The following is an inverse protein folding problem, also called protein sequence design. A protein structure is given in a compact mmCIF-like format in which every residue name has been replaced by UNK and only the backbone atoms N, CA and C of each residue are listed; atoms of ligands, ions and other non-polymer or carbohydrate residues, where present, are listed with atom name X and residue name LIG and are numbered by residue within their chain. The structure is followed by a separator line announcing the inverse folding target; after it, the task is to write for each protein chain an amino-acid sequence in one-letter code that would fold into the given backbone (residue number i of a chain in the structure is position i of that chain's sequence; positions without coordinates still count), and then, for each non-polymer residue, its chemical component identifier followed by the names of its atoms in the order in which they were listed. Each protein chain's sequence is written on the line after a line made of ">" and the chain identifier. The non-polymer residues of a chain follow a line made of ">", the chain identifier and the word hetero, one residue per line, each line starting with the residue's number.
data_IF_766539499743
#
_entry.id   IF_766539499743
#
_cell.length_a   1.000
_cell.length_b   1.000
_cell.length_c   1.000
_cell.angle_alpha   90.00
_cell.angle_beta   90.00
_cell.angle_gamma   90.00
#
_symmetry.space_group_name_H-M   'P 1'
#
loop_
_entity.id
_entity.type
_entity.pdbx_description
1 polymer ?
#
# COMPACT_ATOMS: atom_id res chain seq x y z
N UNK A 1 1.42 -39.14 14.57
CA UNK A 1 0.88 -37.91 14.11
C UNK A 1 1.21 -37.13 14.66
N UNK A 2 1.88 -36.24 14.03
CA UNK A 2 2.27 -35.10 15.26
C UNK A 2 1.04 -34.33 15.59
N UNK A 3 1.00 -33.53 16.85
CA UNK A 3 -0.25 -32.73 17.10
C UNK A 3 0.41 -31.86 17.30
N UNK A 4 -0.49 -30.61 17.00
CA UNK A 4 0.33 -29.29 17.06
C UNK A 4 -1.16 -28.79 17.43
N UNK A 5 -0.74 -27.63 18.48
CA UNK A 5 -2.13 -26.68 19.50
C UNK A 5 -1.57 -25.12 18.68
N UNK A 6 -2.54 -24.96 17.62
CA UNK A 6 -2.81 -23.60 16.85
C UNK A 6 -3.81 -22.50 18.12
N UNK A 7 -3.31 -21.33 18.37
CA UNK A 7 -3.55 -20.20 18.68
C UNK A 7 -4.21 -19.26 17.79
N UNK A 8 -5.78 -19.66 17.02
CA UNK A 8 -6.30 -18.48 16.27
C UNK A 8 -7.09 -17.38 16.52
N UNK A 9 -6.70 -16.49 16.14
CA UNK A 9 -8.02 -15.01 16.52
C UNK A 9 -9.18 -15.60 15.71
N UNK A 10 -9.97 -15.12 16.89
CA UNK A 10 -11.90 -15.05 16.77
C UNK A 10 -12.13 -13.65 16.75
N UNK A 11 -13.08 -13.28 16.28
CA UNK A 11 -13.43 -12.05 16.63
C UNK A 11 -14.54 -11.31 15.74
N UNK A 12 -14.86 -10.26 15.72
CA UNK A 12 -15.56 -9.14 14.51
C UNK A 12 -15.39 -7.79 14.87
N UNK A 13 -15.80 -6.49 14.63
CA UNK A 13 -15.54 -5.52 14.74
C UNK A 13 -16.84 -5.09 15.68
N UNK A 14 -16.00 -3.94 16.44
CA UNK A 14 -17.24 -3.76 17.18
C UNK A 14 -18.18 -2.49 16.63
N UNK A 15 -18.92 -1.91 17.09
CA UNK A 15 -19.61 -0.42 16.30
C UNK A 15 -18.81 0.71 15.99
N UNK A 16 -17.47 0.83 16.55
CA UNK A 16 -16.26 1.96 16.29
C UNK A 16 -15.42 1.13 15.30
N UNK A 17 -15.58 0.54 14.78
CA UNK A 17 -14.74 -0.64 13.78
C UNK A 17 -13.85 -1.19 14.92
N UNK A 18 -13.36 -1.22 15.64
CA UNK A 18 -12.21 -1.76 16.71
C UNK A 18 -12.42 -3.15 16.87
N UNK A 19 -11.06 -4.53 16.82
CA UNK A 19 -11.47 -5.44 16.83
C UNK A 19 -11.82 -6.11 18.03
N UNK A 20 -12.93 -6.37 18.14
CA UNK A 20 -13.04 -7.16 19.37
C UNK A 20 -13.44 -8.51 19.34
N UNK A 21 -12.56 -9.82 19.41
CA UNK A 21 -12.17 -10.87 19.98
C UNK A 21 -10.94 -11.66 20.47
N UNK A 22 -11.09 -13.27 21.13
CA UNK A 22 -10.48 -13.82 21.91
C UNK A 22 -9.24 -14.52 20.54
N UNK A 23 -8.26 -14.93 21.50
CA UNK A 23 -7.28 -16.51 20.72
C UNK A 23 -7.98 -17.67 20.98
N UNK A 24 -8.33 -18.01 20.54
CA UNK A 24 -8.98 -19.66 20.66
C UNK A 24 -7.89 -21.55 20.20
N UNK A 25 -7.58 -21.83 20.77
CA UNK A 25 -6.98 -22.85 20.99
C UNK A 25 -7.99 -23.92 20.03
N UNK A 26 -6.73 -24.59 19.24
CA UNK A 26 -7.51 -26.15 18.97
C UNK A 26 -6.34 -26.47 18.51
N UNK A 27 -6.43 -27.93 18.72
CA UNK A 27 -5.24 -29.44 18.54
C UNK A 27 -5.42 -29.85 17.22
N UNK A 28 -4.80 -30.52 16.45
CA UNK A 28 -4.89 -30.49 15.21
C UNK A 28 -3.79 -31.58 14.74
N UNK A 29 -4.31 -32.73 14.18
CA UNK A 29 -3.01 -34.00 13.85
C UNK A 29 -2.69 -33.29 12.51
N UNK A 30 -1.29 -33.41 12.57
CA UNK A 30 -0.80 -32.79 11.21
C UNK A 30 -0.37 -34.11 10.31
N UNK A 31 -0.67 -33.96 8.97
CA UNK A 31 0.01 -34.78 8.05
C UNK A 31 1.06 -33.91 7.09
N UNK A 32 1.86 -35.05 6.40
CA UNK A 32 3.23 -34.83 5.72
C UNK A 32 2.79 -33.62 4.69
N UNK A 33 3.66 -32.40 4.86
CA UNK A 33 3.45 -31.56 3.33
C UNK A 33 2.35 -30.44 3.84
N UNK A 34 1.66 -30.69 5.01
CA UNK A 34 0.89 -29.62 5.48
C UNK A 34 1.19 -28.39 5.36
N UNK A 35 0.55 -27.33 5.04
CA UNK A 35 0.18 -25.74 5.05
C UNK A 35 -0.66 -25.38 5.62
N UNK A 36 -0.69 -24.05 6.56
CA UNK A 36 -1.10 -23.43 7.56
C UNK A 36 -2.41 -23.46 7.40
N UNK A 37 -2.91 -23.24 5.88
CA UNK A 37 -4.51 -23.14 5.02
C UNK A 37 -4.98 -24.51 5.08
N UNK A 38 -4.12 -25.76 5.38
CA UNK A 38 -5.00 -26.83 5.58
C UNK A 38 -5.41 -26.92 6.98
N UNK A 39 -4.04 -26.55 8.20
CA UNK A 39 -4.87 -26.67 9.45
C UNK A 39 -5.85 -25.82 9.41
N UNK A 40 -6.39 -24.84 8.96
CA UNK A 40 -7.64 -23.88 9.38
C UNK A 40 -8.65 -24.73 8.96
N UNK A 41 -8.55 -25.17 7.12
CA UNK A 41 -9.60 -26.56 6.78
C UNK A 41 -9.75 -27.03 7.65
N UNK A 42 -8.94 -27.69 8.48
CA UNK A 42 -8.97 -29.23 9.08
C UNK A 42 -10.01 -28.71 10.39
N UNK A 43 -9.28 -27.10 10.95
CA UNK A 43 -10.14 -26.75 12.07
C UNK A 43 -11.70 -26.41 11.84
N UNK A 44 -12.00 -25.57 10.42
CA UNK A 44 -13.18 -25.13 10.04
C UNK A 44 -13.85 -26.88 10.05
N UNK A 45 -13.63 -28.08 9.34
CA UNK A 45 -14.08 -29.50 9.18
C UNK A 45 -14.68 -29.95 10.86
N UNK A 46 -13.72 -29.78 11.48
CA UNK A 46 -13.90 -31.00 12.70
C UNK A 46 -14.49 -30.18 14.00
N UNK A 47 -14.07 -28.57 14.25
CA UNK A 47 -14.28 -28.22 15.69
C UNK A 47 -14.87 -26.49 15.30
N UNK A 48 -14.80 -25.89 13.87
CA UNK A 48 -15.20 -24.45 14.26
C UNK A 48 -15.32 -24.16 12.85
N UNK A 49 -16.72 -24.53 12.09
CA UNK A 49 -17.05 -24.73 10.58
C UNK A 49 -17.42 -22.93 10.40
N UNK A 50 -17.77 -22.23 11.11
CA UNK A 50 -17.83 -20.43 11.61
C UNK A 50 -16.45 -20.04 11.73
N UNK A 51 -15.67 -20.31 11.19
CA UNK A 51 -14.30 -19.90 11.51
C UNK A 51 -14.40 -19.11 9.99
N UNK A 52 -14.11 -17.88 9.64
CA UNK A 52 -14.04 -16.83 8.64
C UNK A 52 -12.64 -16.80 8.30
N UNK A 53 -12.05 -17.44 7.29
CA UNK A 53 -10.83 -17.66 6.02
C UNK A 53 -11.14 -17.26 4.79
N UNK A 54 -10.43 -16.21 4.16
CA UNK A 54 -9.95 -16.00 3.11
C UNK A 54 -8.94 -16.90 1.83
N UNK A 55 -9.77 -17.44 0.71
CA UNK A 55 -8.71 -18.32 0.48
C UNK A 55 -9.46 -18.60 -1.04
N UNK A 56 -8.43 -18.96 -2.44
CA UNK A 56 -8.86 -19.02 -3.62
C UNK A 56 -7.46 -20.18 -4.28
N UNK A 57 -6.64 -19.12 -4.38
CA UNK A 57 -5.97 -20.21 -5.87
C UNK A 57 -5.42 -21.26 -5.01
N UNK A 58 -4.85 -21.21 -3.69
CA UNK A 58 -4.03 -22.23 -2.93
C UNK A 58 -2.48 -22.63 -3.53
N UNK A 59 -2.16 -21.74 -3.96
CA UNK A 59 -0.96 -21.91 -5.12
C UNK A 59 -0.16 -20.31 -5.08
N UNK A 60 -0.42 -19.39 -3.83
CA UNK A 60 0.94 -18.79 -3.76
C UNK A 60 0.66 -17.68 -4.55
N UNK A 61 -0.57 -17.44 -5.66
CA UNK A 61 -1.24 -16.51 -6.79
C UNK A 61 -2.26 -15.56 -6.61
N UNK A 62 -2.79 -15.53 -5.71
CA UNK A 62 -3.70 -14.91 -5.66
C UNK A 62 -4.22 -13.57 -4.09
N UNK A 63 -3.11 -13.69 -3.13
CA UNK A 63 -3.14 -12.98 -2.57
C UNK A 63 -4.38 -12.86 -0.97
N UNK A 64 -5.17 -14.03 -1.81
CA UNK A 64 -6.38 -13.80 -0.32
C UNK A 64 -6.21 -14.55 0.73
N UNK A 65 -5.44 -15.31 1.08
CA UNK A 65 -5.11 -16.32 2.41
C UNK A 65 -4.33 -15.45 3.01
N UNK A 66 -3.78 -14.23 3.28
CA UNK A 66 -2.81 -13.64 3.85
C UNK A 66 -3.11 -13.45 5.31
N UNK A 67 -2.39 -13.46 6.23
CA UNK A 67 -2.69 -13.64 7.34
C UNK A 67 -1.09 -13.42 8.64
N UNK A 68 -1.22 -13.05 9.78
CA UNK A 68 -0.07 -13.24 10.78
C UNK A 68 0.00 -14.51 11.08
N UNK A 69 1.26 -15.59 10.83
CA UNK A 69 1.91 -16.64 11.45
C UNK A 69 2.77 -15.96 12.21
N UNK A 70 3.07 -16.59 13.65
CA UNK A 70 3.71 -16.25 14.86
C UNK A 70 4.48 -15.00 14.18
N UNK A 71 2.99 -13.91 14.10
CA UNK A 71 3.43 -12.57 14.20
C UNK A 71 4.58 -12.10 12.92
N UNK A 72 4.68 -12.79 11.73
CA UNK A 72 4.98 -12.63 10.70
C UNK A 72 3.90 -12.77 9.45
N UNK A 73 3.86 -11.59 8.64
CA UNK A 73 2.92 -11.49 7.64
C UNK A 73 3.33 -12.36 6.54
N UNK A 74 2.18 -13.85 6.46
CA UNK A 74 2.51 -14.34 5.39
C UNK A 74 1.13 -14.81 4.50
N UNK A 75 1.74 -16.28 3.82
CA UNK A 75 0.99 -16.92 2.52
C UNK A 75 0.04 -18.15 3.03
N UNK A 76 -0.78 -18.03 4.03
CA UNK A 76 -1.51 -19.10 4.87
C UNK A 76 -1.12 -20.44 3.97
N UNK A 77 -1.27 -20.42 2.11
CA UNK A 77 -1.44 -21.30 1.62
C UNK A 77 0.00 -21.64 0.84
N UNK A 78 1.29 -21.08 1.70
CA UNK A 78 2.06 -21.01 0.97
C UNK A 78 4.05 -21.51 2.32
N UNK A 79 2.50 -21.59 3.56
CA UNK A 79 2.97 -21.56 4.87
C UNK A 79 3.38 -23.01 4.80
N UNK A 80 4.69 -23.57 4.74
CA UNK A 80 4.78 -25.38 5.19
C UNK A 80 4.73 -25.25 6.81
N UNK A 81 4.17 -26.43 7.17
CA UNK A 81 4.08 -26.50 8.87
C UNK A 81 5.29 -26.93 9.23
N UNK A 82 5.81 -27.37 8.78
CA UNK A 82 8.05 -28.25 8.52
C UNK A 82 8.54 -26.68 8.55
N UNK A 83 8.66 -25.64 8.10
CA UNK A 83 8.95 -24.59 7.82
C UNK A 83 8.91 -23.61 9.90
N UNK A 84 7.16 -23.84 9.78
CA UNK A 84 7.06 -23.45 11.46
C UNK A 84 7.30 -24.25 12.74
N UNK A 85 7.80 -25.49 12.08
CA UNK A 85 8.16 -26.37 13.20
C UNK A 85 9.84 -26.05 13.49
N UNK A 86 10.24 -25.97 12.31
CA UNK A 86 11.79 -25.33 13.03
C UNK A 86 12.43 -23.68 13.17
N UNK A 87 11.62 -23.10 12.35
CA UNK A 87 11.53 -21.73 13.08
C UNK A 87 11.25 -21.98 14.90
N UNK A 88 10.01 -22.64 15.10
CA UNK A 88 9.57 -22.34 16.79
C UNK A 88 11.19 -22.96 17.41
N UNK A 89 11.04 -24.01 17.00
CA UNK A 89 12.77 -24.73 17.52
C UNK A 89 11.66 -25.50 18.47
N UNK A 90 12.22 -24.95 19.87
CA UNK A 90 12.48 -25.71 21.29
C UNK A 90 11.27 -25.42 21.94
N UNK A 91 10.71 -24.42 21.41
CA UNK A 91 9.32 -23.70 21.86
C UNK A 91 8.30 -24.42 21.15
N UNK A 92 7.33 -24.84 22.84
CA UNK A 92 6.57 -25.76 22.65
C UNK A 92 4.98 -24.99 22.89
N UNK A 93 4.52 -23.94 23.12
CA UNK A 93 3.63 -22.91 22.67
C UNK A 93 3.39 -23.44 21.57
N UNK A 94 1.75 -22.73 21.42
CA UNK A 94 0.77 -22.53 20.06
C UNK A 94 1.50 -21.83 19.37
N UNK A 95 1.00 -22.40 17.84
CA UNK A 95 1.08 -21.24 16.42
C UNK A 95 -0.09 -20.79 16.55
N UNK A 96 0.46 -19.14 16.57
CA UNK A 96 -0.38 -18.10 16.74
C UNK A 96 -0.56 -17.68 15.38
N UNK A 97 -2.04 -17.45 15.11
CA UNK A 97 -2.67 -16.88 13.80
C UNK A 97 -3.78 -15.81 13.78
N UNK A 98 -3.51 -15.09 13.37
CA UNK A 98 -3.84 -13.65 13.54
C UNK A 98 -4.26 -12.80 12.00
N UNK A 99 -5.44 -12.29 11.96
CA UNK A 99 -5.68 -11.44 10.92
C UNK A 99 -4.54 -10.63 10.35
N UNK A 100 -4.42 -9.73 9.37
CA UNK A 100 -3.63 -8.48 9.17
C UNK A 100 -3.94 -7.30 9.73
N UNK A 101 -3.07 -7.00 10.80
CA UNK A 101 -3.30 -6.23 11.89
C UNK A 101 -3.42 -4.76 11.46
N UNK A 102 -3.14 -3.89 10.42
CA UNK A 102 -2.91 -3.09 9.53
C UNK A 102 -4.24 -2.94 8.87
N UNK A 103 -4.89 -3.71 8.58
CA UNK A 103 -6.23 -3.42 8.01
C UNK A 103 -7.73 -3.30 9.02
N UNK A 104 -8.97 -2.58 8.60
CA UNK A 104 -9.51 -3.10 9.47
C UNK A 104 -10.17 -4.75 9.45
N UNK A 105 -10.80 -5.65 10.49
CA UNK A 105 -11.17 -6.63 10.45
C UNK A 105 -12.47 -6.38 10.18
N UNK A 106 -12.78 -7.90 9.54
CA UNK A 106 -14.32 -7.83 9.06
C UNK A 106 -14.63 -9.06 10.01
N UNK A 107 -13.80 -9.97 9.67
CA UNK A 107 -14.05 -11.53 10.99
C UNK A 107 -13.44 -12.05 10.98
N UNK A 108 -12.81 -12.43 12.23
CA UNK A 108 -11.67 -13.72 12.52
C UNK A 108 -10.12 -13.48 11.82
N UNK A 109 -10.19 -14.31 10.41
CA UNK A 109 -8.72 -14.05 9.89
C UNK A 109 -9.80 -13.09 8.87
N UNK A 110 -10.62 -12.57 8.24
CA UNK A 110 -11.05 -11.79 7.35
C UNK A 110 -10.90 -10.23 7.15
N UNK A 111 -9.59 -9.64 6.74
CA UNK A 111 -9.82 -7.87 6.84
C UNK A 111 -10.30 -7.98 5.61
N UNK A 112 -10.73 -6.20 6.13
CA UNK A 112 -10.99 -5.68 4.79
C UNK A 112 -9.68 -5.03 4.07
N UNK A 113 -9.84 -4.99 2.64
CA UNK A 113 -8.40 -4.10 1.95
C UNK A 113 -9.00 -3.36 0.91
N UNK A 114 -10.15 -2.78 0.86
CA UNK A 114 -10.95 -1.94 0.67
C UNK A 114 -10.50 -0.60 -0.36
N UNK A 115 -9.29 -0.25 1.02
CA UNK A 115 -8.64 0.96 0.95
C UNK A 115 -7.74 0.89 -0.47
N UNK A 116 -7.43 -0.52 -0.31
CA UNK A 116 -6.33 -0.54 -1.76
C UNK A 116 -6.70 0.16 -2.99
N UNK A 117 -7.82 -0.42 -3.34
CA UNK A 117 -8.20 0.18 -4.61
C UNK A 117 -9.06 1.55 -4.75
N UNK A 118 -8.61 2.21 -3.74
CA UNK A 118 -8.63 3.53 -3.48
C UNK A 118 -7.48 4.22 -4.14
N UNK A 119 -6.44 3.88 -3.34
CA UNK A 119 -5.58 4.39 -4.20
C UNK A 119 -4.51 3.44 -5.03
N UNK A 120 -5.53 2.42 -5.67
CA UNK A 120 -4.94 2.23 -7.31
C UNK A 120 -5.24 2.98 -8.16
N UNK A 121 -6.90 3.65 -7.68
CA UNK A 121 -7.24 4.85 -8.91
C UNK A 121 -6.82 6.24 -8.47
N UNK A 122 -5.77 6.23 -7.76
CA UNK A 122 -5.03 7.92 -7.65
C UNK A 122 -3.54 7.70 -8.42
N UNK A 123 -3.26 6.91 -8.83
CA UNK A 123 -2.18 5.88 -9.98
C UNK A 123 -2.45 6.39 -11.20
N UNK A 124 -1.83 7.10 -11.99
CA UNK A 124 -2.29 7.25 -13.27
C UNK A 124 -1.56 6.35 -14.04
N UNK A 125 -2.60 5.87 -14.88
CA UNK A 125 -1.56 4.75 -15.82
C UNK A 125 -0.72 4.82 -16.98
N UNK A 126 -0.09 3.86 -17.59
CA UNK A 126 1.05 4.51 -18.76
C UNK A 126 0.28 5.76 -19.79
N UNK A 127 1.40 5.90 -20.19
CA UNK A 127 0.73 7.35 -20.99
C UNK A 127 1.86 6.81 -21.81
N UNK A 128 1.80 6.09 -23.10
CA UNK A 128 2.96 5.55 -24.12
C UNK A 128 2.69 7.04 -25.17
N UNK A 129 3.70 7.42 -26.29
CA UNK A 129 4.03 8.04 -27.52
C UNK A 129 2.97 7.94 -27.88
N UNK A 130 2.39 8.91 -28.80
CA UNK A 130 1.52 8.68 -29.89
C UNK A 130 1.86 7.45 -31.25
N UNK A 131 3.02 7.54 -31.21
CA UNK A 131 3.79 6.43 -32.53
C UNK A 131 5.20 5.89 -31.68
N UNK A 132 4.47 4.92 -30.53
CA UNK A 132 5.57 4.28 -30.32
C UNK A 132 6.46 3.40 -31.74
N UNK A 133 7.89 3.49 -31.57
CA UNK A 133 8.89 2.42 -31.88
C UNK A 133 8.65 1.42 -30.57
N UNK A 134 7.89 0.32 -30.62
CA UNK A 134 7.85 -0.88 -29.51
C UNK A 134 8.95 -1.54 -29.24
N UNK A 135 10.07 -0.77 -29.76
CA UNK A 135 11.50 -1.47 -29.67
C UNK A 135 12.48 -0.52 -28.34
N UNK A 136 12.65 -1.64 -27.47
CA UNK A 136 13.14 -1.06 -26.13
C UNK A 136 14.69 -1.91 -26.01
N UNK A 137 15.87 -1.93 -24.77
CA UNK A 137 16.63 -2.55 -24.57
C UNK A 137 16.37 -3.73 -23.64
N UNK A 138 16.34 -5.01 -24.05
CA UNK A 138 16.25 -5.97 -22.86
C UNK A 138 16.73 -5.78 -21.10
N UNK A 139 17.97 -4.65 -20.99
CA UNK A 139 18.44 -4.39 -19.93
C UNK A 139 17.18 -3.48 -19.15
N UNK A 140 16.40 -3.14 -20.19
CA UNK A 140 15.26 -2.01 -19.42
C UNK A 140 13.98 -2.56 -19.31
N UNK A 141 13.47 -3.79 -20.18
CA UNK A 141 12.89 -4.98 -19.95
C UNK A 141 13.18 -5.59 -18.73
N UNK A 142 14.10 -6.39 -18.38
CA UNK A 142 14.29 -6.63 -17.07
C UNK A 142 14.20 -5.73 -15.55
N UNK A 143 14.78 -4.60 -15.90
CA UNK A 143 14.47 -3.44 -14.55
C UNK A 143 13.06 -3.57 -14.45
N UNK A 144 11.99 -3.75 -15.04
CA UNK A 144 10.21 -3.49 -14.46
C UNK A 144 10.01 -5.00 -14.73
N UNK A 145 10.64 -6.10 -15.28
CA UNK A 145 9.66 -7.89 -15.21
C UNK A 145 9.59 -7.86 -13.40
N UNK A 146 10.49 -7.65 -12.36
CA UNK A 146 10.43 -8.12 -11.61
C UNK A 146 9.10 -7.15 -10.70
N UNK A 147 8.77 -6.36 -11.07
CA UNK A 147 7.55 -5.84 -10.26
C UNK A 147 6.61 -6.09 -11.10
N UNK A 148 6.05 -7.05 -12.14
CA UNK A 148 4.84 -7.71 -12.47
C UNK A 148 4.69 -9.02 -11.86
N UNK A 149 5.47 -9.64 -10.73
CA UNK A 149 5.36 -10.16 -9.99
C UNK A 149 4.54 -10.55 -9.34
N UNK A 150 3.86 -8.63 -8.69
CA UNK A 150 3.58 -8.27 -7.88
C UNK A 150 1.95 -9.15 -7.69
N UNK A 151 1.44 -9.78 -6.88
CA UNK A 151 0.00 -10.50 -6.30
C UNK A 151 -0.77 -9.88 -5.46
N UNK A 152 -0.84 -8.51 -5.35
CA UNK A 152 -1.47 -7.68 -4.78
C UNK A 152 -2.15 -8.13 -3.32
N UNK A 153 -0.73 -9.35 -2.63
CA UNK A 153 -1.33 -9.28 -1.38
C UNK A 153 -1.26 -8.86 0.58
N UNK A 154 -0.81 -7.91 -0.11
CA UNK A 154 -0.86 -6.45 1.01
C UNK A 154 0.16 -7.22 2.17
N UNK A 155 0.89 -8.29 2.11
CA UNK A 155 2.13 -8.42 2.93
C UNK A 155 2.61 -7.73 3.47
N UNK A 156 3.77 -6.65 2.42
CA UNK A 156 4.23 -6.17 2.36
C UNK A 156 3.87 -4.22 3.50
N UNK A 157 2.53 -4.75 3.09
CA UNK A 157 1.88 -2.92 3.75
C UNK A 157 1.61 -3.40 5.31
N UNK A 158 1.24 -4.46 5.28
CA UNK A 158 0.97 -5.52 6.79
C UNK A 158 2.27 -5.02 8.18
N UNK A 159 3.54 -5.06 7.09
CA UNK A 159 4.83 -4.91 8.18
C UNK A 159 5.04 -3.87 8.13
N UNK A 160 4.47 -2.67 7.63
CA UNK A 160 4.70 -1.10 7.66
C UNK A 160 4.41 -0.46 8.90
N UNK A 161 5.16 0.26 9.48
CA UNK A 161 5.07 0.40 11.18
C UNK A 161 4.00 1.51 11.02
N UNK A 162 3.89 2.69 9.80
CA UNK A 162 3.64 4.04 9.37
C UNK A 162 1.78 3.44 9.05
N UNK A 163 1.28 2.39 8.85
CA UNK A 163 0.32 1.71 8.65
C UNK A 163 -0.34 1.07 9.62
N UNK A 164 0.92 0.30 10.39
CA UNK A 164 0.58 -0.72 11.28
C UNK A 164 0.08 0.30 13.05
N UNK A 165 1.16 1.06 13.11
CA UNK A 165 1.01 1.79 14.45
C UNK A 165 0.64 3.14 14.41
N UNK A 166 0.57 3.85 12.99
CA UNK A 166 -0.11 5.25 13.01
C UNK A 166 -0.70 5.25 12.20
N UNK A 167 -1.33 4.78 11.73
CA UNK A 167 -2.93 3.76 11.11
C UNK A 167 -2.96 5.19 9.90
N UNK A 168 -1.40 5.71 9.19
CA UNK A 168 -1.77 6.70 8.40
C UNK A 168 -1.98 6.54 6.57
N UNK A 169 -2.73 5.88 6.65
CA UNK A 169 -3.54 5.41 5.43
C UNK A 169 -3.86 6.23 3.80
N UNK A 170 -3.50 7.85 4.83
CA UNK A 170 -4.46 8.95 3.87
C UNK A 170 -2.77 9.17 3.16
N UNK A 171 -1.66 9.53 4.15
CA UNK A 171 -0.03 10.08 3.97
C UNK A 171 0.44 9.40 3.21
N UNK A 172 0.09 8.09 3.63
CA UNK A 172 1.50 6.98 2.66
C UNK A 172 0.68 6.00 2.27
N UNK A 173 1.02 5.56 1.12
CA UNK A 173 0.63 4.85 -0.32
C UNK A 173 0.87 3.48 0.38
N UNK A 174 2.21 3.19 0.82
CA UNK A 174 2.55 1.61 1.45
C UNK A 174 3.64 1.05 0.07
N UNK A 175 4.26 0.48 0.58
CA UNK A 175 5.39 -0.36 0.09
C UNK A 175 4.71 -1.23 -1.10
N UNK A 176 3.38 -1.73 -2.07
CA UNK A 176 2.57 -2.43 -2.64
C UNK A 176 2.78 -1.73 -4.15
N UNK A 177 2.22 -0.11 -3.73
CA UNK A 177 2.00 1.16 -4.30
C UNK A 177 2.82 1.32 -5.25
N UNK A 178 4.20 1.75 -4.05
CA UNK A 178 5.50 1.87 -4.70
C UNK A 178 5.75 0.83 -5.78
N UNK A 179 5.99 -0.24 -5.58
CA UNK A 179 6.30 -1.32 -7.05
C UNK A 179 5.50 -0.65 -7.44
N UNK A 180 4.44 -0.59 -7.82
CA UNK A 180 3.19 -0.28 -9.18
C UNK A 180 3.57 0.92 -9.79
N UNK A 181 4.33 1.74 -8.82
CA UNK A 181 4.65 3.44 -9.50
C UNK A 181 6.24 2.88 -10.11
N UNK A 182 7.18 2.19 -9.58
CA UNK A 182 8.39 1.79 -9.73
C UNK A 182 7.92 1.35 -11.58
N UNK A 183 6.91 0.27 -11.51
CA UNK A 183 6.68 -0.18 -13.07
C UNK A 183 6.13 0.38 -14.07
N UNK A 184 6.16 1.63 -13.51
CA UNK A 184 5.10 2.67 -14.43
C UNK A 184 6.47 3.96 -14.68
N UNK A 185 6.89 4.36 -13.86
CA UNK A 185 8.01 5.35 -13.80
C UNK A 185 9.30 4.97 -13.95
N UNK A 186 9.68 3.51 -13.85
CA UNK A 186 11.04 3.26 -14.71
C UNK A 186 10.56 2.21 -16.24
N UNK A 187 9.16 2.81 -16.87
CA UNK A 187 9.24 1.72 -17.97
C UNK A 187 9.72 2.59 -19.30
N UNK A 188 10.29 2.25 -20.22
CA UNK A 188 10.88 3.23 -21.32
C UNK A 188 9.89 4.12 -22.12
N UNK A 189 8.70 3.26 -22.28
CA UNK A 189 7.80 4.07 -23.18
C UNK A 189 6.80 5.19 -22.41
N UNK A 190 6.93 4.88 -21.22
CA UNK A 190 6.29 5.86 -20.10
C UNK A 190 6.30 6.99 -20.73
N UNK A 191 5.62 8.17 -20.69
CA UNK A 191 6.50 9.72 -20.75
C UNK A 191 5.39 10.20 -19.53
N UNK A 192 4.39 9.88 -18.93
CA UNK A 192 3.69 10.42 -17.88
C UNK A 192 5.17 10.58 -16.59
N UNK A 193 4.50 11.80 -15.83
CA UNK A 193 5.66 12.28 -14.82
C UNK A 193 5.03 12.11 -13.66
N UNK A 194 5.29 11.18 -12.60
CA UNK A 194 4.39 11.10 -11.65
C UNK A 194 5.54 11.34 -10.21
N UNK A 195 6.72 12.14 -10.14
CA UNK A 195 7.26 12.18 -9.59
C UNK A 195 6.49 12.83 -8.37
N UNK A 196 6.44 13.91 -8.82
CA UNK A 196 4.71 15.39 -7.75
C UNK A 196 4.21 14.04 -6.77
N UNK A 197 3.32 13.64 -7.77
CA UNK A 197 2.05 12.27 -7.04
C UNK A 197 3.10 11.50 -6.12
N UNK A 198 4.10 11.06 -6.22
CA UNK A 198 4.95 10.20 -5.43
C UNK A 198 5.61 10.99 -4.34
N UNK A 199 5.85 12.21 -4.38
CA UNK A 199 6.33 12.98 -3.21
C UNK A 199 5.04 12.94 -2.24
N UNK A 200 4.26 13.76 -2.62
CA UNK A 200 2.97 14.73 -1.85
C UNK A 200 2.11 14.06 -1.84
N UNK A 201 1.65 13.62 -2.49
CA UNK A 201 0.46 12.35 -2.39
C UNK A 201 0.17 11.05 -2.05
N UNK A 202 1.38 10.31 -2.45
CA UNK A 202 2.03 8.91 -2.06
C UNK A 202 3.05 8.82 -0.99
N UNK A 203 3.61 10.02 -1.03
CA UNK A 203 4.32 10.03 1.15
C UNK A 203 5.21 9.35 0.69
N UNK A 204 6.46 9.13 -0.11
CA UNK A 204 7.09 8.19 -0.23
C UNK A 204 8.51 8.51 1.16
N UNK A 205 8.31 9.79 1.52
CA UNK A 205 9.26 10.35 2.71
C UNK A 205 9.05 9.90 3.98
N UNK A 206 7.73 9.24 4.25
CA UNK A 206 7.56 8.30 5.63
C UNK A 206 8.58 6.87 5.31
N UNK A 207 9.11 6.25 4.40
CA UNK A 207 9.47 5.02 3.91
C UNK A 207 11.11 5.60 4.86
N UNK A 208 11.67 4.82 5.73
CA UNK A 208 12.82 4.74 6.45
C UNK A 208 13.71 3.56 6.10
N UNK A 209 13.18 2.93 4.72
CA UNK A 209 14.47 1.45 4.44
C UNK A 209 14.47 0.80 5.45
N UNK A 210 13.21 0.47 6.25
CA UNK A 210 13.59 -0.92 6.71
C UNK A 210 13.79 -2.24 6.35
N UNK A 211 13.53 -2.54 5.46
CA UNK A 211 13.58 -3.70 4.33
C UNK A 211 12.54 -5.27 4.52
N UNK A 212 11.65 -4.74 5.84
CA UNK A 212 10.67 -5.69 5.96
C UNK A 212 9.36 -6.13 4.88
N UNK A 213 9.33 -4.80 4.02
CA UNK A 213 8.53 -5.13 3.06
C UNK A 213 8.99 -6.08 1.80
N UNK A 214 10.37 -5.97 1.96
CA UNK A 214 11.11 -7.06 1.06
C UNK A 214 11.28 -8.43 1.50
N UNK A 215 11.76 -8.51 2.78
CA UNK A 215 11.53 -9.93 3.65
C UNK A 215 10.18 -10.81 3.14
N UNK A 216 9.22 -9.68 3.80
CA UNK A 216 7.50 -10.63 3.79
C UNK A 216 7.12 -10.67 2.27
N UNK A 217 7.85 -10.22 1.29
CA UNK A 217 7.37 -10.65 -0.41
C UNK A 217 7.53 -11.96 -0.42
N UNK A 218 6.30 -12.40 -0.99
CA UNK A 218 5.94 -14.12 -1.68
C UNK A 218 6.68 -14.40 -2.80
N UNK A 219 6.54 -12.83 -3.79
CA UNK A 219 7.15 -13.31 -5.14
C UNK A 219 8.70 -12.97 -5.11
N UNK A 220 9.27 -13.08 -4.00
CA UNK A 220 10.45 -12.88 -3.58
C UNK A 220 10.81 -10.96 -4.59
N UNK A 221 9.96 -9.60 -4.52
CA UNK A 221 10.44 -8.74 -5.33
C UNK A 221 11.40 -7.67 -4.33
N UNK A 222 12.58 -7.67 -4.59
CA UNK A 222 13.82 -6.25 -3.98
C UNK A 222 13.11 -4.81 -3.96
N UNK A 223 11.67 -5.13 -3.38
CA UNK A 223 10.59 -3.82 -3.15
C UNK A 223 11.53 -2.74 -2.62
N UNK A 224 12.20 -2.95 -1.69
CA UNK A 224 13.24 -1.61 -1.02
C UNK A 224 14.16 -1.16 -2.43
N UNK A 225 15.27 -1.86 -2.28
CA UNK A 225 16.45 -1.55 -3.28
C UNK A 225 15.81 -1.51 -4.74
N UNK A 226 14.86 -1.98 -5.33
CA UNK A 226 14.56 -1.98 -6.76
C UNK A 226 13.66 -0.79 -6.87
N UNK A 227 12.76 -0.41 -6.28
CA UNK A 227 11.28 0.09 -6.39
C UNK A 227 11.36 1.53 -5.53
N UNK A 228 11.89 1.74 -4.08
CA UNK A 228 11.64 2.26 -2.83
C UNK A 228 12.87 3.47 -2.86
N UNK A 229 14.25 2.69 -3.38
CA UNK A 229 15.61 3.52 -3.40
C UNK A 229 15.49 4.49 -4.56
N UNK A 230 15.17 3.78 -5.59
CA UNK A 230 15.32 4.56 -6.87
C UNK A 230 14.41 5.58 -6.72
N UNK A 231 12.86 5.67 -6.68
CA UNK A 231 11.72 6.40 -6.67
C UNK A 231 12.07 7.51 -5.99
N UNK A 232 13.22 7.16 -4.54
CA UNK A 232 13.65 8.39 -3.89
C UNK A 232 14.54 9.20 -4.32
N UNK A 233 15.34 8.52 -5.19
CA UNK A 233 16.23 9.24 -5.42
C UNK A 233 16.33 10.20 -6.63
N UNK A 234 14.77 9.55 -7.49
CA UNK A 234 14.56 10.62 -8.21
C UNK A 234 13.69 11.48 -7.50
N UNK A 235 12.92 11.61 -6.83
CA UNK A 235 12.62 13.16 -6.19
C UNK A 235 13.66 13.65 -5.57
N UNK A 236 14.84 13.17 -4.86
CA UNK A 236 15.80 14.00 -4.70
C UNK A 236 16.01 14.71 -5.82
N UNK A 237 16.15 14.02 -6.79
CA UNK A 237 17.16 14.62 -8.33
C UNK A 237 16.43 16.02 -8.59
N UNK A 238 14.79 15.42 -8.55
CA UNK A 238 13.88 16.64 -9.00
C UNK A 238 13.66 18.05 -8.62
N UNK A 239 13.93 17.60 -7.07
CA UNK A 239 13.61 18.41 -6.53
C UNK A 239 14.44 19.49 -5.65
N UNK A 240 15.62 18.69 -5.33
CA UNK A 240 16.94 18.85 -4.91
C UNK A 240 18.20 19.05 -5.11
N UNK A 241 18.29 18.08 -6.12
CA UNK A 241 19.64 18.61 -6.21
C UNK A 241 20.07 19.47 -7.65
N UNK A 242 21.11 20.28 -6.82
CA UNK A 242 21.54 21.92 -7.67
C UNK A 242 21.74 21.41 -8.76
N UNK A 243 22.97 20.73 -9.44
CA UNK A 243 23.37 20.35 -10.57
C UNK A 243 22.45 20.02 -11.53
N UNK A 244 21.86 19.49 -11.14
CA UNK A 244 20.47 18.97 -12.59
C UNK A 244 19.18 20.35 -12.93
N UNK A 245 19.04 20.76 -11.41
CA UNK A 245 17.90 21.93 -11.45
C UNK A 245 18.44 23.17 -10.63
N UNK A 246 19.62 23.90 -11.04
CA UNK A 246 19.62 24.91 -10.81
C UNK A 246 19.26 26.29 -10.72
N UNK A 247 18.33 26.31 -11.40
CA UNK A 247 17.43 27.35 -11.39
C UNK A 247 15.90 26.60 -10.16
N UNK A 248 15.70 25.83 -10.30
CA UNK A 248 14.73 25.23 -8.63
C UNK A 248 15.57 25.48 -7.40
N UNK A 249 16.87 25.26 -7.57
CA UNK A 249 17.52 24.90 -6.27
C UNK A 249 17.74 26.64 -5.58
N UNK A 250 17.97 27.71 -6.83
CA UNK A 250 17.88 29.06 -6.56
C UNK A 250 16.59 29.72 -6.00
N UNK A 251 15.36 29.00 -7.18
CA UNK A 251 14.22 29.21 -6.46
C UNK A 251 13.63 28.81 -4.78
N UNK A 252 14.15 27.73 -4.81
CA UNK A 252 14.01 27.24 -3.37
C UNK A 252 14.75 28.09 -2.41
N UNK A 253 16.08 28.58 -2.54
CA UNK A 253 16.73 28.94 -1.85
C UNK A 253 15.78 30.31 -1.83
N UNK A 254 15.65 30.72 -2.62
CA UNK A 254 14.74 32.45 -3.03
C UNK A 254 13.64 31.80 -1.97
N UNK A 255 13.06 31.16 -2.32
CA UNK A 255 11.10 31.19 -2.12
C UNK A 255 11.67 31.37 -0.44
N UNK A 256 13.12 30.28 0.19
CA UNK A 256 13.10 30.28 1.80
C UNK A 256 13.66 31.51 2.37
N UNK A 257 14.39 32.47 1.58
CA UNK A 257 14.65 33.64 1.37
C UNK A 257 14.12 35.10 1.60
N UNK A 258 12.73 34.50 0.49
CA UNK A 258 12.19 35.52 0.03
C UNK A 258 10.82 35.30 1.28
N UNK A 259 10.42 34.31 1.31
CA UNK A 259 9.32 34.31 2.44
C UNK A 259 9.93 35.28 4.15
N UNK A 260 11.09 35.22 4.42
CA UNK A 260 11.66 36.13 5.29
C UNK A 260 11.77 37.12 4.60
N UNK A 261 12.11 37.63 3.97
CA UNK A 261 11.54 39.26 3.61
C UNK A 261 10.57 39.27 3.22
N UNK A 262 9.71 38.58 2.54
CA UNK A 262 8.63 39.03 2.31
C UNK A 262 7.08 39.50 2.51
N UNK A 263 7.25 39.19 4.16
CA UNK A 263 6.49 39.76 5.00
C UNK A 263 6.60 41.40 5.37
N UNK A 264 7.50 41.90 5.17
CA UNK A 264 8.31 43.10 5.08
C UNK A 264 8.01 43.96 3.86
N UNK A 265 8.78 43.33 2.99
CA UNK A 265 8.51 44.37 1.80
C UNK A 265 7.21 44.46 0.64
N UNK A 266 6.55 42.97 0.85
CA UNK A 266 5.20 43.08 0.03
C UNK A 266 4.37 44.22 0.87
N UNK A 267 4.81 44.19 1.87
CA UNK A 267 3.20 45.40 2.43
C UNK A 267 3.77 46.70 1.88
N UNK A 268 4.99 47.24 0.95
CA UNK A 268 5.30 48.27 0.38
C UNK A 268 5.47 48.49 -1.34
N UNK A 269 4.83 47.25 -1.73
CA UNK A 269 4.97 47.35 -3.72
C UNK A 269 3.53 47.26 -3.58
N UNK A 270 3.09 48.26 -4.75
CA UNK A 270 1.86 48.70 -5.29
C UNK A 270 0.59 47.40 -4.80
N UNK A 271 -0.37 48.29 -4.35
CA UNK A 271 -1.42 47.84 -4.15
C UNK A 271 -2.74 47.09 -5.20
N UNK A 272 -2.40 47.42 -6.45
CA UNK A 272 -2.85 46.98 -7.51
C UNK A 272 -3.11 45.42 -8.29
N UNK A 273 -1.62 45.31 -7.95
CA UNK A 273 -1.16 43.69 -8.78
C UNK A 273 -1.16 42.47 -8.02
N UNK A 274 -1.49 42.81 -7.02
CA UNK A 274 -2.17 41.89 -5.87
C UNK A 274 -3.81 41.62 -5.59
N UNK A 275 -4.42 42.55 -5.69
CA UNK A 275 -6.02 42.19 -6.01
C UNK A 275 -6.02 41.99 -7.30
N UNK A 276 -5.14 41.49 -8.19
CA UNK A 276 -5.76 40.78 -9.48
C UNK A 276 -5.38 39.17 -9.44
N UNK A 277 -3.95 39.29 -8.58
CA UNK A 277 -3.68 37.73 -8.10
C UNK A 277 -4.56 37.11 -7.38
N UNK A 278 -4.94 37.47 -6.35
CA UNK A 278 -6.06 37.30 -5.31
C UNK A 278 -7.13 37.12 -5.98
N UNK A 279 -7.50 38.20 -6.93
CA UNK A 279 -9.00 37.53 -7.32
C UNK A 279 -9.36 36.39 -8.37
N UNK A 280 -7.86 35.88 -9.21
CA UNK A 280 -7.78 35.08 -10.07
C UNK A 280 -7.94 33.62 -9.05
N UNK A 281 -7.02 33.58 -7.86
CA UNK A 281 -6.76 32.28 -7.28
C UNK A 281 -8.33 32.06 -6.14
N UNK A 282 -9.13 32.98 -6.04
CA UNK A 282 -10.46 32.74 -5.53
C UNK A 282 -11.21 32.54 -6.78
N UNK A 283 -11.19 32.57 -8.01
CA UNK A 283 -12.06 32.63 -8.45
C UNK A 283 -11.88 30.96 -9.24
N UNK A 284 -10.77 30.35 -9.23
CA UNK A 284 -10.35 29.18 -9.46
C UNK A 284 -10.58 28.26 -8.49
N UNK A 285 -10.27 28.62 -6.77
CA UNK A 285 -11.01 28.01 -5.46
C UNK A 285 -12.48 27.98 -6.20
N UNK A 286 -13.27 28.64 -5.87
CA UNK A 286 -14.65 28.88 -6.50
C UNK A 286 -15.02 27.48 -7.48
N UNK A 287 -14.27 27.95 -8.60
CA UNK A 287 -14.57 26.73 -9.53
C UNK A 287 -14.21 25.27 -9.15
N UNK A 288 -13.34 24.72 -9.02
CA UNK A 288 -12.96 23.83 -8.22
C UNK A 288 -14.29 22.89 -7.06
N UNK A 289 -14.75 24.25 -6.12
CA UNK A 289 -15.56 23.68 -4.83
C UNK A 289 -17.07 23.67 -5.66
N UNK A 290 -17.15 24.45 -7.39
CA UNK A 290 -18.60 23.71 -8.03
C UNK A 290 -18.39 22.77 -8.55
N UNK A 291 -17.12 22.60 -9.00
CA UNK A 291 -16.85 21.39 -9.97
C UNK A 291 -16.70 19.84 -8.74
N UNK A 292 -16.91 20.21 -7.19
CA UNK A 292 -16.59 19.03 -6.59
C UNK A 292 -18.64 19.06 -6.11
N UNK A 293 -18.99 20.03 -6.20
CA UNK A 293 -20.68 20.03 -5.55
C UNK A 293 -21.13 19.42 -6.99
N UNK A 294 -21.11 19.57 -8.21
CA UNK A 294 -21.79 18.93 -9.76
C UNK A 294 -21.51 17.69 -9.11
N UNK A 295 -19.85 17.18 -8.70
CA UNK A 295 -19.85 15.27 -8.63
C UNK A 295 -20.41 14.92 -7.63
N UNK A 296 -20.90 15.31 -6.45
CA UNK A 296 -21.21 14.77 -5.68
C UNK A 296 -22.77 14.40 -5.97
N UNK A 297 -23.66 15.54 -6.78
CA UNK A 297 -25.16 15.94 -7.07
C UNK A 297 -25.14 14.38 -7.99
N UNK A 298 -24.02 14.32 -9.19
CA UNK A 298 -23.82 13.28 -10.06
C UNK A 298 -24.29 11.80 -9.32
N UNK A 299 -23.10 11.86 -8.22
CA UNK A 299 -23.18 9.97 -7.29
C UNK A 299 -24.58 10.37 -6.60
N UNK A 300 -24.94 11.12 -6.04
CA UNK A 300 -26.13 11.19 -5.00
C UNK A 300 -27.30 10.67 -6.46
N UNK A 301 -27.77 10.82 -7.93
CA UNK A 301 -28.48 10.59 -8.59
C UNK A 301 -28.00 9.09 -9.20
N UNK A 302 -27.12 8.79 -9.26
CA UNK A 302 -26.51 7.39 -9.79
C UNK A 302 -26.77 6.48 -8.26
N UNK A 303 -26.52 6.92 -7.00
CA UNK A 303 -27.15 6.03 -5.77
C UNK A 303 -28.80 6.06 -6.05
N UNK A 304 -29.75 6.83 -6.01
CA UNK A 304 -31.19 6.92 -6.16
C UNK A 304 -31.50 6.04 -7.33
N UNK A 305 -31.01 5.90 -8.60
CA UNK A 305 -31.56 5.33 -10.28
C UNK A 305 -30.91 3.49 -9.29
N UNK A 306 -29.72 3.74 -8.60
CA UNK A 306 -29.44 2.37 -8.02
C UNK A 306 -30.61 1.58 -7.18
N UNK A 307 -31.51 2.44 -6.29
CA UNK A 307 -32.54 2.74 -5.38
C UNK A 307 -33.97 2.19 -6.02
N UNK A 308 -33.84 2.51 -7.04
CA UNK A 308 -35.03 2.49 -7.77
C UNK A 308 -35.35 1.44 -8.74
N UNK A 309 -34.73 0.52 -8.90
CA UNK A 309 -34.42 -0.98 -9.37
C UNK A 309 -34.24 -2.06 -8.50
#
# INVERSE_FOLDING_TARGET
>A
MDKITFSVFRGHPDDSGSAIGEMKEYTVDLDEGMVVLDVIHRIQAEEAPDLACRWNCKAGKCGSCSAEVNGKPRLMCMTRMDDIKEEMGDYEGPVDIRPMQSFPLVRDLVTDTSWAYEVDRKIKPINGPEDPDWVFNQHEADRIQEFRSCIECMLCVNTWHVMREHQKFDEFAGPRFFVRLASLEMHPLDTENRIPEIKDDFGISYCNITRWCTEVCPAGIQITDNALIPLKERVVTEYFDPLVNPIKAVGNLTSGVLSYFSEEFVKKADPGNTKQAITAQDAERARIEEAKKLESERTERARERFRSE
#
